data_IF_321489343238
#
_entry.id   IF_321489343238
#
_cell.length_a   1.000
_cell.length_b   1.000
_cell.length_c   1.000
_cell.angle_alpha   90.00
_cell.angle_beta   90.00
_cell.angle_gamma   90.00
#
_symmetry.space_group_name_H-M   'P 1'
#
loop_
_entity.id
_entity.type
_entity.pdbx_description
1 polymer ?
#
# COMPACT_ATOMS: atom_id res chain seq x y z
N UNK A 1 -6.43 2.05 -0.34
CA UNK A 1 -6.37 0.79 -0.43
C UNK A 1 -7.76 0.12 0.62
N UNK A 2 -7.03 -0.43 1.78
CA UNK A 2 -7.83 -0.57 2.68
C UNK A 2 -8.06 0.53 3.73
N UNK A 3 -7.16 0.91 4.22
CA UNK A 3 -6.69 2.15 5.34
C UNK A 3 -6.59 1.58 6.88
N UNK A 4 -5.97 0.45 6.41
CA UNK A 4 -5.72 -0.50 7.47
C UNK A 4 -4.25 -1.23 7.55
N UNK A 5 -3.83 -2.26 8.72
CA UNK A 5 -2.28 -2.86 7.92
C UNK A 5 -2.64 -4.31 7.88
N UNK A 6 -2.81 -5.34 6.88
CA UNK A 6 -2.98 -6.37 6.56
C UNK A 6 -2.66 -7.49 7.83
N UNK A 7 -1.90 -7.20 9.07
CA UNK A 7 -1.87 -7.92 10.03
C UNK A 7 -2.19 -7.12 11.20
N UNK A 8 -2.76 -7.42 12.09
CA UNK A 8 -3.27 -6.73 13.17
C UNK A 8 -3.31 -7.19 14.15
N UNK A 9 -3.16 -7.01 15.57
CA UNK A 9 -3.83 -7.68 16.90
C UNK A 9 -3.79 -6.51 18.29
N UNK A 10 -4.66 -6.67 19.08
CA UNK A 10 -4.27 -6.24 20.54
C UNK A 10 -2.81 -7.30 20.98
N UNK A 11 -2.73 -8.48 21.29
CA UNK A 11 -1.56 -9.27 21.67
C UNK A 11 -0.29 -9.45 20.40
N UNK A 12 0.79 -8.67 20.72
CA UNK A 12 2.12 -8.71 20.29
C UNK A 12 2.21 -10.15 19.42
N UNK A 13 1.78 -11.08 20.65
CA UNK A 13 1.98 -12.73 20.55
C UNK A 13 1.12 -13.18 19.19
N UNK A 14 -0.12 -13.10 19.00
CA UNK A 14 -0.95 -13.03 18.61
C UNK A 14 -0.83 -12.48 16.93
N UNK A 15 -0.54 -11.27 16.98
CA UNK A 15 0.00 -10.50 15.63
C UNK A 15 1.57 -10.85 15.07
N UNK A 16 2.34 -11.54 15.89
CA UNK A 16 3.34 -12.01 15.34
C UNK A 16 3.00 -13.55 14.51
N UNK A 17 2.19 -14.19 15.22
CA UNK A 17 1.61 -15.76 15.01
C UNK A 17 1.40 -15.38 13.50
N UNK A 18 0.12 -14.45 13.25
CA UNK A 18 -0.48 -14.33 11.78
C UNK A 18 0.54 -13.61 10.68
N UNK A 19 1.52 -12.84 11.10
CA UNK A 19 3.02 -12.59 10.24
C UNK A 19 3.49 -13.65 9.98
N UNK A 20 4.06 -14.33 10.85
CA UNK A 20 4.68 -15.71 10.59
C UNK A 20 3.79 -16.84 9.63
N UNK A 21 2.60 -16.99 10.06
CA UNK A 21 1.62 -17.72 8.97
C UNK A 21 1.39 -16.81 7.28
N UNK A 22 1.48 -16.20 7.89
CA UNK A 22 1.03 -14.97 6.23
C UNK A 22 -0.59 -15.08 6.44
N UNK A 23 -1.30 -15.00 7.26
CA UNK A 23 -2.72 -14.49 7.52
C UNK A 23 -3.16 -13.72 7.26
N UNK A 24 -3.69 -13.20 6.37
CA UNK A 24 -4.14 -11.56 6.07
C UNK A 24 -5.64 -12.08 5.26
N UNK A 25 -6.41 -11.15 5.12
CA UNK A 25 -7.77 -10.93 4.32
C UNK A 25 -7.63 -9.72 3.63
N UNK A 26 -7.49 -10.23 2.27
CA UNK A 26 -8.04 -8.50 1.41
C UNK A 26 -9.88 -8.66 1.24
N UNK A 27 -10.07 -7.69 1.25
CA UNK A 27 -11.35 -6.90 0.67
C UNK A 27 -12.06 -8.04 -0.20
N UNK A 28 -13.20 -7.91 -0.76
CA UNK A 28 -14.48 -8.27 -2.28
C UNK A 28 -14.33 -6.93 -3.12
N UNK A 29 -13.63 -5.60 -2.65
CA UNK A 29 -13.54 -4.08 -3.31
C UNK A 29 -12.59 -3.86 -3.74
N UNK A 30 -11.49 -4.33 -3.41
CA UNK A 30 -9.95 -4.44 -3.98
C UNK A 30 -9.84 -4.87 -5.49
N UNK A 31 -9.63 -4.37 -6.45
CA UNK A 31 -9.72 -4.79 -7.81
C UNK A 31 -8.58 -6.21 -7.92
N UNK A 32 -9.21 -7.17 -8.91
CA UNK A 32 -8.45 -8.07 -8.86
C UNK A 32 -6.55 -8.01 -9.25
N UNK A 33 -6.32 -7.12 -9.71
CA UNK A 33 -4.99 -6.88 -10.26
C UNK A 33 -4.16 -6.22 -8.72
N UNK A 34 -5.20 -5.40 -7.85
CA UNK A 34 -4.52 -5.35 -6.72
C UNK A 34 -4.08 -6.25 -6.11
N UNK A 35 -5.08 -6.55 -5.36
CA UNK A 35 -5.24 -8.31 -5.39
C UNK A 35 -4.45 -9.35 -5.36
N UNK A 36 -3.92 -9.88 -6.67
CA UNK A 36 -3.15 -10.28 -6.89
C UNK A 36 -1.83 -9.97 -6.55
N UNK A 37 -1.27 -8.29 -6.79
CA UNK A 37 0.04 -7.67 -6.63
C UNK A 37 0.13 -7.55 -4.76
N UNK A 38 -0.41 -7.46 -3.82
CA UNK A 38 -0.91 -7.83 -2.29
C UNK A 38 -0.71 -9.14 -2.44
N UNK A 39 -1.28 -10.51 -2.50
CA UNK A 39 -0.70 -11.70 -2.60
C UNK A 39 0.77 -12.02 -2.84
N UNK A 40 1.47 -11.65 -4.57
CA UNK A 40 3.02 -11.96 -4.57
C UNK A 40 3.66 -11.01 -3.75
N UNK A 41 3.74 -9.88 -2.98
CA UNK A 41 4.44 -9.54 -1.78
C UNK A 41 4.40 -10.11 -0.38
N UNK A 42 2.93 -10.59 -0.11
CA UNK A 42 3.21 -10.99 0.98
C UNK A 42 2.98 -12.66 1.33
N UNK A 43 3.93 -13.05 0.11
CA UNK A 43 4.38 -14.34 0.33
C UNK A 43 4.77 -14.76 1.64
N UNK A 44 4.81 -15.87 2.53
CA UNK A 44 5.34 -16.64 3.69
C UNK A 44 6.95 -17.11 3.18
N UNK A 45 7.01 -17.76 2.53
CA UNK A 45 8.44 -18.29 1.85
C UNK A 45 8.57 -16.85 0.73
N UNK A 46 9.76 -16.42 1.50
CA UNK A 46 10.81 -15.72 0.58
C UNK A 46 11.28 -15.89 -0.65
N UNK A 47 11.32 -16.87 -1.37
CA UNK A 47 11.72 -17.58 -2.58
C UNK A 47 10.62 -17.56 -3.54
N UNK A 48 9.12 -17.29 -2.53
CA UNK A 48 8.21 -17.38 -3.51
C UNK A 48 7.31 -16.08 -4.06
N UNK A 49 8.00 -14.99 -2.90
CA UNK A 49 7.81 -13.24 -2.82
C UNK A 49 8.21 -12.76 -4.18
N UNK A 50 7.55 -12.02 -4.92
CA UNK A 50 7.71 -11.07 -5.54
C UNK A 50 9.27 -10.30 -5.50
N UNK A 51 9.89 -10.36 -6.64
CA UNK A 51 10.82 -9.35 -6.62
C UNK A 51 10.64 -8.13 -7.26
N UNK A 52 11.40 -7.26 -6.47
CA UNK A 52 11.45 -5.49 -7.29
C UNK A 52 11.26 -5.34 -8.49
N UNK A 53 12.34 -5.90 -9.54
CA UNK A 53 12.05 -5.61 -10.79
C UNK A 53 11.10 -6.22 -11.91
N UNK A 54 10.42 -7.40 -10.82
CA UNK A 54 9.40 -7.87 -10.68
C UNK A 54 7.84 -7.28 -11.19
N UNK A 55 8.10 -6.76 -9.63
CA UNK A 55 6.60 -5.55 -9.30
C UNK A 55 6.55 -4.45 -10.40
N UNK A 56 7.33 -4.07 -11.05
CA UNK A 56 6.99 -3.45 -11.77
C UNK A 56 6.59 -3.59 -13.30
N UNK A 57 7.18 -5.12 -13.14
CA UNK A 57 6.15 -5.38 -14.70
C UNK A 57 4.98 -6.30 -14.01
N UNK A 58 4.45 -6.34 -12.98
CA UNK A 58 3.02 -6.91 -12.19
C UNK A 58 1.65 -6.08 -12.92
N UNK A 59 0.72 -6.25 -13.64
CA UNK A 59 -0.41 -6.17 -14.44
C UNK A 59 -1.21 -4.96 -13.73
N UNK A 60 -1.28 -4.66 -12.15
CA UNK A 60 -1.36 -3.77 -11.53
C UNK A 60 -0.75 -2.24 -11.91
N UNK A 61 0.42 -2.10 -12.19
CA UNK A 61 1.39 -1.25 -13.18
C UNK A 61 1.03 -0.77 -14.05
N UNK A 62 0.39 -1.43 -15.61
CA UNK A 62 0.23 -1.81 -16.64
C UNK A 62 -0.61 -0.23 -17.34
N UNK A 63 -1.78 0.46 -16.21
CA UNK A 63 -2.32 1.63 -16.69
C UNK A 63 -1.41 2.75 -16.07
N UNK A 64 -0.79 2.21 -15.33
CA UNK A 64 0.34 4.13 -14.69
C UNK A 64 1.34 3.50 -15.41
N UNK A 65 1.94 2.77 -16.62
CA UNK A 65 2.71 3.19 -17.66
C UNK A 65 2.18 3.10 -19.10
N UNK A 66 0.65 2.94 -19.08
CA UNK A 66 0.43 3.05 -20.71
C UNK A 66 -0.21 4.61 -20.74
N UNK A 67 0.14 5.58 -20.25
CA UNK A 67 0.21 7.33 -20.35
C UNK A 67 1.89 7.79 -20.11
N UNK A 68 2.34 8.52 -21.24
CA UNK A 68 3.57 8.50 -21.44
C UNK A 68 4.41 9.67 -20.39
N UNK A 69 4.53 9.32 -18.86
CA UNK A 69 5.04 9.46 -17.83
C UNK A 69 6.26 9.30 -18.21
N UNK A 70 7.25 10.16 -19.16
CA UNK A 70 8.87 9.98 -19.06
C UNK A 70 8.99 11.90 -19.41
N UNK A 71 9.01 12.42 -18.59
CA UNK A 71 9.01 14.03 -17.67
C UNK A 71 8.61 15.45 -18.70
N UNK A 72 7.88 15.74 -17.44
CA UNK A 72 7.66 17.19 -17.08
C UNK A 72 6.74 17.52 -16.01
N UNK A 73 6.70 18.55 -15.08
CA UNK A 73 5.76 18.79 -14.30
C UNK A 73 5.26 17.08 -13.58
N UNK A 74 6.02 16.88 -12.70
CA UNK A 74 5.76 15.84 -11.44
C UNK A 74 4.82 16.92 -10.37
N UNK A 75 3.45 17.25 -10.93
CA UNK A 75 2.69 17.53 -10.05
C UNK A 75 2.15 16.50 -9.49
N UNK A 76 2.55 15.98 -8.14
CA UNK A 76 2.30 14.94 -7.53
C UNK A 76 1.23 16.01 -6.62
N UNK A 77 -0.19 15.69 -7.07
CA UNK A 77 -0.77 16.29 -6.32
C UNK A 77 -1.21 15.65 -4.84
N UNK A 78 -0.78 14.42 -4.61
CA UNK A 78 -0.43 13.65 -3.40
C UNK A 78 -0.01 14.08 -2.50
N UNK A 79 1.38 14.57 -2.77
CA UNK A 79 2.65 14.68 -1.67
C UNK A 79 2.39 16.27 -1.74
N UNK A 80 1.64 16.99 -1.61
CA UNK A 80 1.10 18.27 -1.06
C UNK A 80 1.65 18.40 0.51
N UNK A 81 2.82 19.23 0.86
CA UNK A 81 2.81 19.40 1.70
C UNK A 81 1.70 20.69 2.30
N UNK A 82 0.24 20.42 3.19
CA UNK A 82 -0.64 20.85 3.73
C UNK A 82 -0.22 22.25 3.75
N UNK A 83 -0.32 23.69 2.97
CA UNK A 83 -0.55 24.84 3.38
C UNK A 83 -0.44 25.14 5.07
N UNK A 84 0.26 25.86 5.72
CA UNK A 84 0.11 25.93 6.97
C UNK A 84 -0.83 27.29 6.91
N UNK A 85 -1.91 27.42 7.87
CA UNK A 85 -2.69 28.26 7.76
C UNK A 85 -2.34 28.78 9.53
N UNK A 86 -1.72 30.15 9.57
CA UNK A 86 -1.39 30.49 11.24
C UNK A 86 -2.50 30.77 12.05
N UNK A 87 -3.85 31.02 11.46
CA UNK A 87 -5.05 30.79 12.49
C UNK A 87 -5.60 29.08 13.14
N UNK A 88 -5.26 28.62 12.26
CA UNK A 88 -5.93 26.74 12.24
C UNK A 88 -5.53 26.17 13.93
N UNK A 89 -6.42 26.16 14.67
CA UNK A 89 -6.63 25.56 16.09
C UNK A 89 -5.65 24.30 15.62
N UNK A 90 -4.57 24.06 15.88
CA UNK A 90 -3.79 22.65 16.04
C UNK A 90 -4.56 21.51 16.97
N UNK A 91 -5.31 22.00 17.91
CA UNK A 91 -6.42 21.12 18.24
C UNK A 91 -6.88 20.18 17.30
N UNK A 92 -7.50 20.40 16.35
CA UNK A 92 -8.01 19.77 15.12
C UNK A 92 -7.30 18.51 14.26
N UNK A 93 -6.02 18.71 14.47
CA UNK A 93 -5.15 17.28 13.96
C UNK A 93 -5.02 16.16 15.07
N UNK A 94 -5.08 16.27 16.46
CA UNK A 94 -5.31 15.49 17.31
C UNK A 94 -6.72 14.82 17.54
N UNK A 95 -7.77 14.60 16.98
CA UNK A 95 -9.18 14.07 17.20
C UNK A 95 -8.69 12.34 16.99
#
# INVERSE_FOLDING_TARGET
>A
LVGRYPFHDSDPSALFSKIRRGQFCIPDHISPKARCLIRSLLRREPSERLAAPDILLHPWFESVLEAGYVDSEMGTSDQIVPEYQEDSDISSFFC
#
